data_IF_296218776484
#
_entry.id   IF_296218776484
#
_cell.length_a   1.000
_cell.length_b   1.000
_cell.length_c   1.000
_cell.angle_alpha   90.00
_cell.angle_beta   90.00
_cell.angle_gamma   90.00
#
_symmetry.space_group_name_H-M   'P 1'
#
loop_
_entity.id
_entity.type
_entity.pdbx_description
1 polymer ?
#
# COMPACT_ATOMS: atom_id res chain seq x y z
N UNK A 1 -18.67 -7.56 4.99
CA UNK A 1 -18.77 -8.90 4.26
C UNK A 1 -19.83 -8.52 2.77
N UNK A 2 -19.69 -7.59 1.79
CA UNK A 2 -19.41 -7.03 0.85
C UNK A 2 -18.71 -7.20 -0.08
N UNK A 3 -17.27 -7.40 -0.07
CA UNK A 3 -16.23 -7.21 -0.96
C UNK A 3 -16.01 -7.99 -2.15
N UNK A 4 -16.64 -8.96 -2.48
CA UNK A 4 -16.50 -10.36 -3.00
C UNK A 4 -17.08 -10.73 -4.42
N UNK A 5 -18.11 -9.95 -4.63
CA UNK A 5 -19.27 -9.93 -5.65
C UNK A 5 -18.35 -9.90 -7.22
N UNK A 6 -18.70 -10.91 -7.89
CA UNK A 6 -18.28 -10.95 -9.59
C UNK A 6 -18.97 -9.36 -10.20
N UNK A 7 -19.96 -9.34 -10.20
CA UNK A 7 -20.84 -7.73 -10.15
C UNK A 7 -20.08 -6.42 -9.65
N UNK A 8 -19.35 -6.64 -9.01
CA UNK A 8 -18.48 -5.57 -8.12
C UNK A 8 -17.31 -4.61 -9.37
N UNK A 9 -16.67 -6.03 -9.71
CA UNK A 9 -15.73 -6.14 -10.64
C UNK A 9 -16.02 -6.09 -12.00
N UNK A 10 -16.70 -6.29 -12.39
CA UNK A 10 -17.33 -5.94 -13.36
C UNK A 10 -17.97 -4.47 -13.55
N UNK A 11 -18.17 -4.06 -12.45
CA UNK A 11 -18.82 -2.46 -12.16
C UNK A 11 -17.57 -1.84 -12.92
N UNK A 12 -16.28 -2.22 -12.00
CA UNK A 12 -15.53 -1.16 -11.89
C UNK A 12 -14.27 -1.51 -12.78
N UNK A 13 -14.80 -2.49 -13.93
CA UNK A 13 -14.21 -2.57 -15.52
C UNK A 13 -14.83 -1.72 -16.27
N UNK A 14 -16.05 -1.72 -16.15
CA UNK A 14 -17.23 -1.01 -16.92
C UNK A 14 -17.15 1.05 -16.94
N UNK A 15 -16.75 0.83 -15.41
CA UNK A 15 -16.27 1.98 -14.91
C UNK A 15 -15.16 2.60 -15.35
N UNK A 16 -14.10 1.37 -15.28
CA UNK A 16 -12.87 2.09 -15.47
C UNK A 16 -12.53 2.52 -17.57
N UNK A 17 -13.45 1.49 -18.11
CA UNK A 17 -13.77 2.02 -19.80
C UNK A 17 -14.23 2.94 -20.00
N UNK A 18 -15.71 3.74 -19.22
CA UNK A 18 -16.28 4.81 -19.41
C UNK A 18 -15.63 6.15 -19.07
N UNK A 19 -14.89 5.95 -18.00
CA UNK A 19 -14.46 6.73 -17.48
C UNK A 19 -12.74 7.11 -18.64
N UNK A 20 -12.51 6.24 -19.26
CA UNK A 20 -11.01 6.13 -20.08
C UNK A 20 -11.59 7.39 -21.29
N UNK A 21 -13.07 6.93 -21.55
CA UNK A 21 -13.60 7.92 -22.72
C UNK A 21 -13.35 9.33 -22.40
N UNK A 22 -14.21 9.39 -21.20
CA UNK A 22 -14.42 11.05 -21.12
C UNK A 22 -13.11 11.45 -19.71
N UNK A 23 -12.14 10.90 -19.84
CA UNK A 23 -11.02 11.44 -19.22
C UNK A 23 -10.18 11.75 -20.92
N UNK A 24 -10.07 10.88 -21.53
CA UNK A 24 -9.37 11.18 -22.62
C UNK A 24 -8.72 13.21 -23.44
N UNK A 25 -9.90 13.86 -23.35
CA UNK A 25 -10.19 14.93 -23.78
C UNK A 25 -9.85 16.48 -23.21
N UNK A 26 -10.39 16.87 -21.80
CA UNK A 26 -10.24 17.67 -20.92
C UNK A 26 -9.15 17.99 -19.19
N UNK A 27 -9.11 17.03 -18.65
CA UNK A 27 -8.61 17.18 -17.20
C UNK A 27 -6.96 16.81 -17.68
N UNK A 28 -6.93 15.29 -18.34
CA UNK A 28 -5.77 14.83 -17.93
C UNK A 28 -4.38 15.19 -18.50
N UNK A 29 -4.60 15.52 -19.92
CA UNK A 29 -4.45 16.35 -20.72
C UNK A 29 -3.35 17.96 -20.39
N UNK A 30 -4.28 18.43 -19.80
CA UNK A 30 -3.96 19.78 -18.95
C UNK A 30 -2.59 19.89 -18.21
N UNK A 31 -3.07 18.69 -16.73
CA UNK A 31 -2.27 18.68 -15.71
C UNK A 31 -0.87 17.70 -16.14
N UNK A 32 -0.75 17.13 -16.89
CA UNK A 32 0.69 16.35 -17.84
C UNK A 32 1.42 17.17 -18.83
N UNK A 33 0.58 18.31 -18.74
CA UNK A 33 1.33 19.51 -19.96
C UNK A 33 2.09 20.69 -19.05
N UNK A 34 1.76 20.75 -18.06
CA UNK A 34 2.74 21.84 -16.82
C UNK A 34 3.64 21.49 -17.34
N UNK A 35 4.85 23.21 -16.48
CA UNK A 35 5.89 22.70 -17.57
C UNK A 35 6.89 22.13 -16.58
N UNK A 36 6.43 21.35 -15.13
CA UNK A 36 7.66 20.37 -14.61
C UNK A 36 7.55 19.28 -14.78
N UNK A 37 6.30 18.45 -16.27
CA UNK A 37 5.60 17.50 -16.71
C UNK A 37 6.54 17.39 -18.24
N UNK A 38 6.96 18.90 -18.64
CA UNK A 38 7.16 19.17 -20.12
C UNK A 38 8.52 18.71 -20.26
N UNK A 39 9.54 18.60 -19.82
CA UNK A 39 11.30 18.20 -19.64
C UNK A 39 11.28 16.84 -19.63
N UNK A 40 10.25 16.00 -19.63
CA UNK A 40 10.97 14.12 -19.62
C UNK A 40 9.93 14.00 -20.91
N UNK A 41 11.31 12.67 -21.16
CA UNK A 41 11.26 12.09 -22.29
C UNK A 41 9.36 10.98 -22.32
N UNK A 42 9.25 11.22 -23.63
CA UNK A 42 7.51 10.62 -23.78
C UNK A 42 7.13 9.30 -23.05
N UNK A 43 8.80 8.19 -22.36
CA UNK A 43 8.47 7.36 -21.38
C UNK A 43 8.24 7.85 -20.43
N UNK A 44 8.90 8.57 -19.71
CA UNK A 44 8.04 9.08 -18.29
C UNK A 44 6.98 9.58 -18.41
N UNK A 45 6.11 10.09 -19.51
CA UNK A 45 4.91 10.62 -19.04
C UNK A 45 4.46 9.38 -19.37
N UNK A 46 4.37 8.33 -20.36
CA UNK A 46 3.47 7.14 -20.02
C UNK A 46 3.98 6.30 -18.58
N UNK A 47 4.92 6.65 -17.98
CA UNK A 47 5.01 5.99 -16.87
C UNK A 47 4.19 6.55 -15.67
N UNK A 48 4.12 8.13 -15.37
CA UNK A 48 3.07 8.78 -14.78
C UNK A 48 1.85 8.72 -15.24
N UNK A 49 1.29 8.44 -16.22
CA UNK A 49 -0.21 7.99 -16.80
C UNK A 49 -0.34 6.60 -15.88
N UNK A 50 0.34 5.85 -16.00
CA UNK A 50 0.20 4.43 -15.70
C UNK A 50 0.07 4.31 -14.12
N UNK A 51 1.26 5.23 -13.58
CA UNK A 51 1.09 5.49 -11.77
C UNK A 51 -0.14 6.21 -11.46
N UNK A 52 -0.40 7.29 -12.27
CA UNK A 52 -1.75 7.91 -12.09
C UNK A 52 -2.96 7.09 -11.83
N UNK A 53 -3.04 6.16 -12.90
CA UNK A 53 -4.05 5.09 -13.06
C UNK A 53 -3.99 4.26 -11.93
N UNK A 54 -3.15 4.08 -11.21
CA UNK A 54 -2.98 2.95 -9.99
C UNK A 54 -3.36 3.50 -8.70
N UNK A 55 -2.92 5.54 -8.92
CA UNK A 55 -3.55 6.03 -7.85
C UNK A 55 -4.81 5.95 -7.57
N UNK A 56 -5.70 6.23 -8.73
CA UNK A 56 -7.32 6.37 -9.12
C UNK A 56 -7.59 5.16 -8.57
N UNK A 57 -7.41 4.24 -8.94
CA UNK A 57 -7.68 2.73 -8.64
C UNK A 57 -7.44 2.38 -7.43
N UNK A 58 -6.66 2.90 -6.33
CA UNK A 58 -6.51 2.45 -5.46
C UNK A 58 -7.27 3.57 -4.35
N UNK A 59 -7.37 4.82 -4.71
CA UNK A 59 -8.78 5.67 -4.36
C UNK A 59 -10.22 4.87 -4.34
N UNK A 60 -10.27 4.98 -5.80
CA UNK A 60 -11.49 4.36 -5.94
C UNK A 60 -11.86 2.43 -5.01
N UNK A 61 -10.65 1.76 -4.65
CA UNK A 61 -10.88 0.79 -3.44
C UNK A 61 -11.16 1.19 -2.46
N UNK A 62 -10.21 2.14 -1.96
CA UNK A 62 -10.32 2.76 -0.72
C UNK A 62 -12.13 3.39 -0.42
N UNK A 63 -12.54 3.66 -1.11
CA UNK A 63 -13.78 4.09 -1.41
C UNK A 63 -13.82 5.76 -0.89
N UNK A 64 -12.86 6.35 -1.40
CA UNK A 64 -12.59 8.13 -1.22
C UNK A 64 -13.27 8.16 -2.55
N UNK A 65 -12.75 8.32 -3.62
CA UNK A 65 -13.60 8.74 -4.62
C UNK A 65 -14.47 7.72 -5.32
N UNK A 66 -15.58 8.46 -5.62
CA UNK A 66 -16.62 7.29 -6.34
C UNK A 66 -16.04 7.01 -7.70
N UNK A 67 -16.33 6.14 -8.60
CA UNK A 67 -16.48 6.05 -9.78
C UNK A 67 -16.80 7.74 -10.64
N UNK A 68 -17.95 8.52 -10.36
CA UNK A 68 -18.24 9.89 -10.98
C UNK A 68 -17.00 10.85 -10.67
N UNK A 69 -16.12 10.56 -9.87
CA UNK A 69 -15.41 12.13 -9.11
C UNK A 69 -15.36 12.34 -7.91
N UNK A 70 -16.86 12.08 -7.46
CA UNK A 70 -17.11 12.62 -6.26
C UNK A 70 -16.41 12.17 -5.11
N UNK A 71 -15.82 12.77 -4.11
CA UNK A 71 -14.98 12.99 -2.61
C UNK A 71 -16.09 12.18 -2.08
N UNK A 72 -16.03 11.46 -0.67
CA UNK A 72 -17.19 10.84 -0.69
C UNK A 72 -16.34 9.88 0.99
N UNK A 73 -17.14 9.46 1.79
CA UNK A 73 -17.02 9.08 3.42
C UNK A 73 -15.75 10.22 3.91
N UNK A 74 -14.54 9.08 4.89
CA UNK A 74 -13.54 9.77 5.83
C UNK A 74 -12.15 10.42 4.66
N UNK A 75 -12.65 11.03 3.05
CA UNK A 75 -11.85 11.38 2.66
C UNK A 75 -10.93 12.60 3.07
N UNK A 76 -11.49 13.62 4.06
CA UNK A 76 -11.58 14.51 4.40
C UNK A 76 -10.11 14.24 5.79
N UNK A 77 -10.48 13.30 6.63
CA UNK A 77 -9.43 12.47 7.33
C UNK A 77 -8.45 12.21 6.95
N UNK A 78 -8.70 11.72 5.34
CA UNK A 78 -7.41 11.35 4.51
C UNK A 78 -6.55 12.33 4.46
N UNK A 79 -7.19 13.69 3.94
CA UNK A 79 -6.41 14.86 3.72
C UNK A 79 -5.60 15.20 4.98
N UNK A 80 -6.19 15.19 5.69
CA UNK A 80 -5.50 16.10 7.33
C UNK A 80 -4.00 14.94 7.80
N UNK A 81 -4.35 13.89 7.41
CA UNK A 81 -3.33 13.02 7.93
C UNK A 81 -2.36 12.00 7.02
N UNK A 82 -2.21 13.52 5.94
CA UNK A 82 -1.60 12.76 4.22
C UNK A 82 -0.50 12.44 4.80
N UNK A 83 0.64 12.72 6.10
CA UNK A 83 1.74 12.85 6.74
C UNK A 83 2.14 11.18 7.04
N UNK A 84 0.90 10.70 7.32
CA UNK A 84 1.17 9.49 7.78
C UNK A 84 0.65 8.31 7.25
N UNK A 85 0.66 8.37 5.86
CA UNK A 85 0.62 7.04 4.79
C UNK A 85 1.92 6.17 4.97
N UNK A 86 1.66 4.80 5.25
CA UNK A 86 0.26 4.09 4.98
C UNK A 86 -0.94 4.04 6.41
N UNK A 87 -0.28 4.79 7.18
CA UNK A 87 -1.15 4.00 8.50
C UNK A 87 -2.63 5.16 8.55
N UNK A 88 -2.69 6.08 7.42
CA UNK A 88 -4.61 7.09 7.90
C UNK A 88 -5.26 5.78 6.78
N UNK A 89 -4.63 5.25 5.76
CA UNK A 89 -5.78 4.06 5.16
C UNK A 89 -6.14 3.04 6.02
N UNK A 90 -5.41 2.45 6.69
CA UNK A 90 -5.80 1.53 7.62
C UNK A 90 -6.36 1.71 8.92
N UNK A 91 -6.18 3.45 9.24
CA UNK A 91 -7.21 3.59 10.24
C UNK A 91 -8.51 3.87 9.63
N UNK A 92 -8.45 4.53 8.66
CA UNK A 92 -10.08 4.36 7.95
C UNK A 92 -10.47 3.34 7.73
N UNK A 93 -10.22 1.79 7.06
CA UNK A 93 -11.11 0.61 7.25
C UNK A 93 -10.88 0.30 8.58
N UNK A 94 -10.37 0.35 10.01
CA UNK A 94 -10.94 0.48 10.84
C UNK A 94 -11.74 0.92 11.32
N UNK A 95 -12.36 2.47 11.44
CA UNK A 95 -13.59 3.21 11.44
C UNK A 95 -14.60 2.47 10.66
N UNK A 96 -14.54 2.35 9.25
CA UNK A 96 -15.46 1.93 8.15
C UNK A 96 -16.38 0.66 9.03
N UNK A 97 -15.25 -0.72 9.29
CA UNK A 97 -14.96 -2.10 9.97
C UNK A 97 -15.81 -1.51 11.13
N UNK A 98 -16.10 -0.64 11.84
CA UNK A 98 -16.51 -0.28 13.14
C UNK A 98 -15.30 -0.81 14.59
N UNK A 99 -14.31 -1.37 14.26
CA UNK A 99 -13.77 -2.03 15.38
C UNK A 99 -13.37 -0.79 16.53
N UNK A 100 -13.08 0.14 15.70
CA UNK A 100 -12.68 1.39 16.96
C UNK A 100 -13.98 1.40 17.87
N UNK A 101 -15.16 1.80 17.01
CA UNK A 101 -16.16 2.09 17.90
C UNK A 101 -16.83 1.43 18.74
N UNK A 102 -16.58 -0.70 18.68
CA UNK A 102 -16.74 -1.60 19.07
C UNK A 102 -15.97 -1.57 20.66
N UNK A 103 -14.63 -1.03 20.50
CA UNK A 103 -13.78 -1.34 21.34
C UNK A 103 -14.29 -0.15 22.28
N UNK A 104 -14.50 1.34 21.82
CA UNK A 104 -15.24 2.27 22.76
C UNK A 104 -16.48 2.18 23.35
N UNK A 105 -17.08 1.54 22.40
CA UNK A 105 -18.70 1.10 23.50
C UNK A 105 -18.59 0.23 24.40
N UNK A 106 -17.53 -0.82 24.09
CA UNK A 106 -17.49 -1.92 25.36
C UNK A 106 -16.51 -1.46 26.32
N UNK A 107 -15.87 -0.38 26.60
CA UNK A 107 -15.11 0.60 27.44
C UNK A 107 -16.18 1.07 28.52
N UNK A 108 -17.09 2.25 27.08
CA UNK A 108 -17.97 3.01 27.83
C UNK A 108 -19.20 2.33 28.99
N UNK A 109 -19.20 1.31 29.09
CA UNK A 109 -19.69 -0.07 29.77
C UNK A 109 -19.97 0.06 31.19
N UNK A 110 -18.55 0.22 31.33
CA UNK A 110 -17.70 -0.37 32.99
C UNK A 110 -16.89 0.79 32.86
N UNK A 111 -16.92 1.35 34.06
CA UNK A 111 -16.03 2.32 34.47
C UNK A 111 -14.26 1.26 34.77
N UNK A 112 -14.04 0.30 35.40
CA UNK A 112 -12.44 -0.23 34.99
C UNK A 112 -12.16 -0.72 33.71
N UNK A 113 -12.75 -0.56 32.76
CA UNK A 113 -12.48 -1.06 31.26
C UNK A 113 -11.96 0.19 30.40
N UNK A 114 -12.15 1.50 31.33
CA UNK A 114 -11.90 2.87 30.48
C UNK A 114 -10.41 2.74 30.45
N UNK A 115 -9.31 2.48 31.59
CA UNK A 115 -8.19 2.61 31.25
C UNK A 115 -7.75 1.66 30.44
N UNK A 116 -7.91 0.07 29.84
CA UNK A 116 -8.11 -0.53 29.23
C UNK A 116 -8.38 -0.44 28.08
N UNK A 117 -9.32 0.18 27.93
CA UNK A 117 -9.59 0.73 26.57
C UNK A 117 -8.77 1.89 25.79
N UNK A 118 -8.26 2.99 26.60
CA UNK A 118 -7.65 3.49 26.34
C UNK A 118 -5.94 3.30 26.29
N UNK A 119 -5.80 2.14 26.92
CA UNK A 119 -4.47 1.20 26.22
C UNK A 119 -4.56 0.81 25.10
N UNK A 120 -5.63 -0.22 24.66
CA UNK A 120 -5.80 -0.91 23.37
C UNK A 120 -5.74 0.32 22.00
N UNK A 121 -6.70 1.30 22.76
CA UNK A 121 -6.55 2.53 21.32
C UNK A 121 -5.10 3.01 21.23
N UNK A 122 -4.35 3.57 21.86
CA UNK A 122 -3.06 3.97 22.18
C UNK A 122 -2.06 2.97 21.38
N UNK A 123 -2.15 1.50 21.34
CA UNK A 123 -1.26 0.75 21.17
C UNK A 123 -1.89 0.46 19.73
N UNK A 124 -3.23 0.64 19.48
CA UNK A 124 -3.64 0.82 17.94
C UNK A 124 -2.92 1.39 17.32
N UNK A 125 -2.76 2.49 17.74
CA UNK A 125 -2.21 3.67 17.16
C UNK A 125 -0.84 3.77 16.90
N UNK A 126 -0.33 3.60 18.00
CA UNK A 126 1.19 3.21 17.97
C UNK A 126 1.61 2.54 16.91
N UNK A 127 0.44 1.02 16.87
CA UNK A 127 0.72 -0.11 15.73
C UNK A 127 1.09 0.74 13.91
N UNK A 128 -0.17 1.40 13.76
CA UNK A 128 -0.61 2.04 12.27
C UNK A 128 0.25 3.28 12.38
N UNK A 129 0.84 4.15 13.32
CA UNK A 129 1.48 5.42 13.18
C UNK A 129 2.64 5.38 13.15
N UNK A 130 3.40 4.48 14.25
CA UNK A 130 5.06 4.76 14.43
C UNK A 130 5.50 3.32 14.26
N UNK A 131 6.32 3.58 12.93
CA UNK A 131 6.99 2.64 12.03
C UNK A 131 8.58 2.57 12.58
N UNK A 132 8.97 2.91 14.16
CA UNK A 132 10.26 2.07 14.16
C UNK A 132 10.24 1.38 14.82
N UNK A 133 11.43 0.78 13.95
CA UNK A 133 11.42 -0.98 14.29
C UNK A 133 13.06 -0.65 14.95
N UNK A 134 13.12 -1.88 15.79
CA UNK A 134 14.42 -2.07 16.79
C UNK A 134 15.51 -3.05 15.64
N UNK A 135 16.61 -2.89 15.94
CA UNK A 135 17.49 -3.49 15.18
C UNK A 135 17.73 -4.98 15.34
N UNK A 136 17.82 -5.88 14.78
CA UNK A 136 17.66 -7.15 15.27
C UNK A 136 18.79 -7.75 16.12
N UNK A 137 19.76 -7.28 16.21
CA UNK A 137 21.08 -7.61 17.14
C UNK A 137 20.43 -7.16 18.51
N UNK A 138 19.92 -5.82 18.56
CA UNK A 138 19.30 -5.43 19.97
C UNK A 138 18.06 -6.05 20.52
N UNK A 139 17.80 -6.67 19.74
CA UNK A 139 16.28 -7.92 20.31
C UNK A 139 16.65 -8.79 21.40
N UNK A 140 17.62 -9.38 21.03
CA UNK A 140 18.03 -10.45 22.10
C UNK A 140 18.84 -9.46 23.45
N UNK A 141 19.30 -8.62 23.21
CA UNK A 141 20.14 -7.94 24.41
C UNK A 141 18.66 -7.44 25.24
N UNK A 142 17.81 -6.83 24.36
CA UNK A 142 16.83 -6.31 25.40
C UNK A 142 15.83 -7.29 25.76
N UNK A 143 15.54 -8.59 25.41
CA UNK A 143 15.17 -9.48 26.28
C UNK A 143 15.75 -10.54 27.25
N UNK A 144 17.47 -10.54 27.32
CA UNK A 144 17.99 -10.51 28.26
C UNK A 144 17.67 -9.86 29.53
N UNK A 145 18.23 -8.33 29.10
CA UNK A 145 17.97 -7.46 30.23
C UNK A 145 16.21 -7.12 31.18
N UNK A 146 15.64 -7.54 30.22
CA UNK A 146 13.77 -7.65 30.48
C UNK A 146 13.90 -9.19 31.98
N UNK A 147 14.28 -9.96 31.28
CA UNK A 147 14.47 -10.92 32.50
C UNK A 147 15.48 -10.69 33.56
N UNK A 148 16.35 -10.29 33.48
CA UNK A 148 16.72 -9.56 34.60
C UNK A 148 16.28 -8.62 35.09
N UNK A 149 15.06 -8.05 35.23
CA UNK A 149 14.23 -6.83 35.55
C UNK A 149 14.74 -5.90 36.24
N UNK A 150 15.98 -5.56 35.07
CA UNK A 150 16.89 -3.87 34.97
C UNK A 150 16.09 -2.86 34.60
N UNK A 151 15.17 -3.32 33.94
CA UNK A 151 14.64 -2.24 33.48
C UNK A 151 12.50 -2.06 33.04
N UNK A 152 12.55 -1.47 33.65
CA UNK A 152 11.13 -0.81 33.98
C UNK A 152 10.28 -0.62 32.21
N UNK A 153 10.68 -0.30 31.88
CA UNK A 153 10.15 0.02 30.27
C UNK A 153 9.47 -1.16 29.43
N UNK A 154 9.08 -0.46 29.10
CA UNK A 154 7.89 -1.27 27.60
C UNK A 154 8.58 -1.08 25.86
N UNK A 155 9.70 -1.61 26.14
CA UNK A 155 10.38 -1.38 24.73
C UNK A 155 9.64 -1.55 23.92
N UNK A 156 9.34 -3.32 23.79
CA UNK A 156 8.52 -3.78 22.91
C UNK A 156 7.03 -3.03 22.85
N UNK A 157 6.32 -3.00 21.81
CA UNK A 157 5.08 -2.89 21.67
C UNK A 157 4.02 -3.81 21.94
N UNK A 158 3.17 -4.06 22.63
CA UNK A 158 1.97 -5.42 23.20
C UNK A 158 1.57 -5.96 21.96
N UNK A 159 1.39 -7.33 22.16
CA UNK A 159 0.62 -7.95 20.87
C UNK A 159 -0.42 -7.34 19.95
N UNK A 160 -0.51 -7.38 19.14
CA UNK A 160 -1.80 -6.40 18.41
C UNK A 160 -3.17 -7.30 18.58
N UNK A 161 -4.29 -6.87 18.73
CA UNK A 161 -5.40 -7.73 18.84
C UNK A 161 -5.11 -8.68 17.30
N UNK A 162 -5.66 -9.65 17.35
CA UNK A 162 -6.05 -10.19 16.03
C UNK A 162 -6.69 -9.95 15.42
N UNK A 163 -7.96 -9.09 15.68
CA UNK A 163 -8.62 -8.76 14.38
C UNK A 163 -8.20 -7.65 13.56
N UNK A 164 -7.20 -6.34 14.31
CA UNK A 164 -7.06 -5.49 13.91
C UNK A 164 -5.69 -5.67 12.84
N UNK A 165 -5.23 -6.83 13.19
CA UNK A 165 -4.06 -7.53 12.33
C UNK A 165 -4.83 -8.07 11.21
N UNK A 166 -5.80 -8.93 10.83
CA UNK A 166 -6.71 -9.50 10.13
C UNK A 166 -6.83 -8.33 8.93
N UNK A 167 -7.75 -6.66 9.56
CA UNK A 167 -7.47 -5.93 8.39
C UNK A 167 -6.58 -5.34 8.04
N UNK A 168 -5.03 -5.19 8.61
CA UNK A 168 -3.96 -5.13 8.35
C UNK A 168 -3.55 -5.85 6.81
N UNK A 169 -3.78 -7.09 6.95
CA UNK A 169 -3.17 -8.62 6.54
C UNK A 169 -4.40 -8.01 4.58
N UNK A 170 -5.49 -7.68 5.21
CA UNK A 170 -6.68 -7.19 4.01
C UNK A 170 -6.21 -6.26 3.33
N UNK A 171 -5.98 -5.07 3.76
CA UNK A 171 -5.33 -4.26 3.39
C UNK A 171 -4.14 -4.10 2.43
N UNK A 172 -3.38 -5.22 3.16
CA UNK A 172 -1.67 -5.29 1.82
C UNK A 172 -2.51 -5.99 1.45
N UNK A 173 -3.41 -7.41 0.96
CA UNK A 173 -3.69 -7.77 0.09
C UNK A 173 -4.47 -7.34 -1.18
N UNK A 174 -5.25 -6.13 -0.56
CA UNK A 174 -5.68 -4.97 -1.48
C UNK A 174 -4.94 -4.72 -2.41
N UNK A 175 -4.05 -3.63 -1.50
CA UNK A 175 -2.69 -2.79 -2.37
C UNK A 175 -2.32 -3.87 -3.24
N UNK A 176 -2.06 -4.95 -2.89
CA UNK A 176 -1.06 -5.88 -3.61
C UNK A 176 -2.32 -6.26 -5.11
N UNK A 177 -3.55 -6.48 -4.84
CA UNK A 177 -4.49 -7.05 -6.39
C UNK A 177 -4.89 -5.54 -6.67
N UNK A 178 -4.81 -4.60 -6.41
CA UNK A 178 -5.19 -3.48 -7.14
C UNK A 178 -3.74 -2.83 -7.83
N UNK A 179 -2.65 -3.22 -7.27
CA UNK A 179 -1.15 -2.97 -7.98
C UNK A 179 -1.49 -4.14 -9.46
N UNK A 180 -1.35 -5.22 -9.26
CA UNK A 180 -1.68 -6.52 -10.25
C UNK A 180 -2.87 -6.19 -11.33
N UNK A 181 -3.76 -5.26 -11.20
CA UNK A 181 -5.21 -5.28 -11.97
C UNK A 181 -4.54 -4.04 -12.88
N UNK A 182 -3.28 -2.67 -11.82
CA UNK A 182 -3.04 -1.89 -12.59
C UNK A 182 -1.81 -1.95 -13.89
N UNK A 183 -0.91 -2.93 -13.43
CA UNK A 183 -0.21 -3.82 -14.28
C UNK A 183 -0.81 -4.37 -15.56
N UNK A 184 -1.55 -5.15 -14.88
CA UNK A 184 -2.54 -6.04 -16.38
C UNK A 184 -3.25 -5.17 -17.33
N UNK A 185 -3.23 -3.74 -16.55
CA UNK A 185 -4.13 -2.68 -17.40
C UNK A 185 -2.89 -2.55 -18.31
N UNK A 186 -1.84 -1.72 -18.22
CA UNK A 186 -0.79 -1.08 -18.56
C UNK A 186 -0.14 -1.85 -19.69
N UNK A 187 -0.07 -4.00 -19.12
CA UNK A 187 0.45 -4.41 -20.18
C UNK A 187 -0.52 -4.47 -21.60
N UNK A 188 -1.82 -4.52 -21.42
CA UNK A 188 -2.44 -4.53 -22.15
C UNK A 188 -2.61 -2.97 -23.11
N UNK A 189 -2.18 -2.09 -22.51
CA UNK A 189 -2.68 -0.61 -23.25
C UNK A 189 -1.01 -1.00 -24.22
N UNK A 190 0.44 -1.38 -23.75
CA UNK A 190 1.63 -1.24 -24.70
C UNK A 190 1.10 -2.08 -25.62
N UNK A 191 0.83 -3.51 -25.41
CA UNK A 191 0.48 -4.13 -26.05
C UNK A 191 -0.48 -3.92 -27.31
N UNK A 192 -1.87 -2.59 -27.11
CA UNK A 192 -1.81 -2.04 -28.36
C UNK A 192 -1.65 -1.06 -28.91
N UNK A 193 -0.59 -0.42 -28.00
CA UNK A 193 0.08 0.83 -28.82
C UNK A 193 1.38 0.27 -29.77
N UNK A 194 2.29 -0.44 -28.75
CA UNK A 194 3.40 -0.84 -29.55
C UNK A 194 3.40 -2.03 -30.27
N UNK A 195 2.35 -3.07 -29.61
CA UNK A 195 2.58 -4.28 -30.55
C UNK A 195 2.85 -5.31 -29.75
N UNK A 196 3.08 -6.94 -30.06
CA UNK A 196 4.14 -8.08 -29.51
C UNK A 196 5.53 -7.08 -29.18
N UNK A 197 5.78 -7.90 -28.75
CA UNK A 197 7.54 -7.37 -27.80
C UNK A 197 7.76 -8.52 -28.60
N UNK A 198 8.18 -7.94 -29.93
CA UNK A 198 9.39 -8.77 -30.35
C UNK A 198 10.67 -8.15 -31.02
N UNK A 199 10.96 -6.75 -30.53
CA UNK A 199 12.32 -6.34 -30.45
C UNK A 199 13.06 -6.42 -29.21
N UNK A 200 14.08 -6.86 -29.15
CA UNK A 200 15.25 -6.85 -27.90
C UNK A 200 15.37 -5.29 -27.33
N UNK A 201 15.33 -4.84 -26.32
CA UNK A 201 15.69 -3.58 -25.56
C UNK A 201 16.94 -3.14 -26.15
N UNK A 202 18.44 -3.86 -26.15
CA UNK A 202 19.19 -3.00 -25.96
C UNK A 202 20.07 -3.75 -27.21
N UNK A 203 19.87 -4.81 -27.99
CA UNK A 203 20.50 -5.17 -28.85
C UNK A 203 19.48 -4.42 -30.13
N UNK A 204 18.16 -4.46 -30.07
CA UNK A 204 17.21 -3.77 -31.04
C UNK A 204 16.81 -5.06 -32.17
N UNK A 205 17.41 -6.19 -31.67
CA UNK A 205 17.07 -7.20 -32.95
C UNK A 205 15.88 -7.65 -32.43
N UNK A 206 14.79 -7.43 -33.81
CA UNK A 206 13.43 -8.02 -34.30
C UNK A 206 13.38 -9.75 -34.79
N UNK A 207 12.91 -10.30 -33.68
CA UNK A 207 12.27 -11.54 -33.54
C UNK A 207 10.90 -11.63 -33.83
N UNK A 208 10.43 -10.94 -35.29
CA UNK A 208 9.37 -11.36 -35.60
C UNK A 208 8.88 -12.74 -35.32
N UNK A 209 7.01 -12.42 -34.80
CA UNK A 209 6.53 -13.42 -33.99
C UNK A 209 6.13 -14.49 -35.11
N UNK A 210 5.78 -15.48 -34.23
CA UNK A 210 4.75 -16.76 -35.20
C UNK A 210 3.41 -16.23 -35.92
N UNK A 211 3.30 -15.27 -35.91
CA UNK A 211 1.74 -14.86 -37.20
C UNK A 211 2.48 -14.99 -38.30
N UNK A 212 3.43 -15.51 -39.25
CA UNK A 212 3.76 -16.07 -40.15
C UNK A 212 3.80 -17.10 -40.75
N UNK A 213 3.93 -17.81 -39.88
CA UNK A 213 4.18 -19.34 -39.52
C UNK A 213 2.74 -20.24 -39.17
N UNK A 214 2.20 -21.29 -40.17
CA UNK A 214 1.24 -21.83 -40.09
C UNK A 214 1.03 -22.95 -39.04
N UNK A 215 0.18 -23.09 -37.87
CA UNK A 215 0.28 -23.65 -36.87
C UNK A 215 1.19 -24.80 -36.74
N UNK A 216 1.95 -24.67 -35.64
CA UNK A 216 2.74 -26.14 -35.78
C UNK A 216 2.36 -27.40 -36.04
N UNK A 217 2.46 -28.47 -37.18
CA UNK A 217 2.04 -29.68 -36.91
C UNK A 217 2.39 -30.44 -35.64
N UNK A 218 0.82 -30.99 -35.65
CA UNK A 218 0.56 -31.56 -33.74
C UNK A 218 1.28 -32.70 -34.04
N UNK A 219 2.63 -32.96 -32.59
CA UNK A 219 3.62 -33.61 -32.51
C UNK A 219 4.85 -33.14 -32.84
N UNK A 220 5.07 -32.18 -33.35
CA UNK A 220 6.32 -31.36 -33.28
C UNK A 220 7.31 -31.13 -32.18
N UNK A 221 8.60 -30.70 -32.28
CA UNK A 221 9.34 -30.07 -30.93
C UNK A 221 8.90 -28.38 -30.63
N UNK A 222 8.06 -28.20 -31.98
CA UNK A 222 7.85 -26.30 -32.17
C UNK A 222 6.39 -26.45 -30.79
N UNK A 223 5.25 -27.72 -31.31
CA UNK A 223 4.46 -27.51 -30.24
C UNK A 223 4.54 -28.26 -29.06
N UNK A 224 5.29 -28.95 -28.79
CA UNK A 224 5.73 -29.50 -27.80
C UNK A 224 6.06 -28.30 -26.57
N UNK A 225 7.24 -27.58 -27.67
CA UNK A 225 7.84 -26.24 -26.46
C UNK A 225 6.54 -25.24 -27.14
N UNK A 226 6.06 -24.92 -27.29
CA UNK A 226 4.37 -23.53 -27.10
C UNK A 226 3.73 -24.54 -26.20
N UNK A 227 3.35 -25.55 -26.05
CA UNK A 227 3.13 -26.36 -25.06
C UNK A 227 3.17 -25.98 -23.75
N UNK A 228 4.63 -26.79 -23.15
CA UNK A 228 5.11 -25.89 -22.20
C UNK A 228 5.64 -24.82 -22.15
N UNK A 229 5.61 -23.36 -22.84
CA UNK A 229 5.76 -22.24 -22.95
C UNK A 229 5.08 -21.32 -21.30
N UNK A 230 5.90 -20.73 -20.76
CA UNK A 230 5.16 -20.10 -20.02
C UNK A 230 4.18 -19.00 -20.39
N UNK A 231 2.83 -18.76 -19.87
CA UNK A 231 1.77 -18.39 -20.57
C UNK A 231 1.92 -17.25 -19.71
N UNK A 232 2.77 -15.65 -19.70
CA UNK A 232 2.95 -14.49 -19.45
C UNK A 232 2.18 -13.17 -19.93
N UNK A 233 1.28 -12.54 -18.93
CA UNK A 233 0.27 -11.88 -19.53
C UNK A 233 1.19 -10.52 -19.22
N UNK A 234 1.83 -10.01 -17.90
CA UNK A 234 1.84 -8.96 -17.33
C UNK A 234 3.77 -8.60 -17.67
N UNK A 235 4.22 -9.64 -17.63
CA UNK A 235 5.82 -9.66 -17.78
C UNK A 235 6.47 -9.73 -18.96
N UNK A 236 7.25 -9.19 -19.17
CA UNK A 236 8.36 -8.99 -20.59
C UNK A 236 8.31 -10.63 -20.99
N UNK A 237 8.26 -11.48 -21.88
CA UNK A 237 8.54 -12.50 -22.78
C UNK A 237 9.85 -12.79 -22.67
N UNK A 238 10.58 -11.81 -22.82
CA UNK A 238 12.45 -11.51 -22.30
C UNK A 238 12.62 -12.37 -21.08
N UNK A 239 11.94 -11.39 -20.27
CA UNK A 239 12.29 -11.52 -19.02
C UNK A 239 11.72 -12.87 -18.29
N UNK A 240 9.97 -13.49 -18.68
CA UNK A 240 9.77 -14.88 -18.75
C UNK A 240 10.85 -15.68 -19.01
N UNK A 241 12.02 -15.88 -19.69
CA UNK A 241 12.70 -16.93 -20.05
C UNK A 241 14.03 -16.99 -18.67
N UNK A 242 13.79 -16.01 -17.86
CA UNK A 242 14.17 -16.63 -16.19
C UNK A 242 13.80 -17.05 -15.41
N UNK A 243 12.78 -17.32 -16.16
CA UNK A 243 11.54 -18.09 -15.38
C UNK A 243 10.94 -16.77 -14.08
N UNK A 244 10.83 -16.20 -14.36
CA UNK A 244 10.32 -14.93 -13.76
C UNK A 244 8.79 -15.14 -14.53
N UNK A 245 7.80 -14.95 -13.45
CA UNK A 245 6.48 -15.19 -13.82
C UNK A 245 5.51 -13.89 -13.26
N UNK A 246 4.27 -14.09 -13.97
CA UNK A 246 3.44 -12.41 -13.33
C UNK A 246 3.16 -12.69 -11.60
N UNK A 247 2.73 -13.69 -11.01
CA UNK A 247 2.70 -14.14 -9.39
C UNK A 247 4.18 -13.58 -9.12
N UNK A 248 5.73 -13.35 -9.68
CA UNK A 248 6.63 -12.47 -8.81
C UNK A 248 6.72 -11.50 -8.44
N UNK A 249 5.99 -10.77 -9.54
CA UNK A 249 6.02 -9.16 -9.23
C UNK A 249 5.98 -8.55 -8.12
N UNK A 250 4.85 -8.99 -6.49
CA UNK A 250 4.78 -8.50 -5.74
C UNK A 250 5.07 -8.81 -4.31
N UNK A 251 5.29 -10.33 -4.40
CA UNK A 251 6.16 -10.85 -2.85
C UNK A 251 7.90 -10.24 -3.36
N UNK A 252 8.69 -9.92 -3.99
CA UNK A 252 10.25 -9.97 -4.15
C UNK A 252 10.18 -7.87 -4.12
N UNK A 253 10.95 -8.17 -3.50
CA UNK A 253 11.50 -6.49 -3.48
C UNK A 253 12.58 -6.66 -4.44
N UNK A 254 12.29 -7.18 -5.36
CA UNK A 254 12.97 -6.50 -7.12
C UNK A 254 12.65 -6.38 -7.92
N UNK A 255 11.29 -5.78 -8.01
CA UNK A 255 10.61 -5.37 -9.23
C UNK A 255 11.92 -3.56 -10.11
N UNK A 256 12.81 -4.54 -10.93
CA UNK A 256 13.21 -3.36 -11.35
C UNK A 256 13.21 -4.30 -12.48
N UNK A 257 13.44 -3.71 -14.02
CA UNK A 257 12.48 -3.19 -15.03
C UNK A 257 11.66 -4.26 -15.80
N UNK A 258 10.83 -5.46 -15.03
CA UNK A 258 10.71 -6.75 -15.67
C UNK A 258 9.33 -6.34 -16.40
N UNK A 259 8.11 -5.47 -16.53
CA UNK A 259 7.42 -4.89 -17.19
C UNK A 259 7.80 -4.57 -18.14
N UNK A 260 7.32 -5.46 -19.72
CA UNK A 260 7.57 -4.73 -21.08
C UNK A 260 8.31 -3.46 -21.27
N UNK A 261 9.66 -3.56 -20.85
CA UNK A 261 10.88 -2.31 -20.91
C UNK A 261 10.45 -0.90 -21.23
N UNK A 262 9.34 -0.33 -20.99
CA UNK A 262 8.74 0.96 -20.59
C UNK A 262 7.36 1.12 -19.57
N UNK A 263 7.60 0.85 -18.78
CA UNK A 263 6.57 0.85 -17.82
C UNK A 263 7.27 0.87 -16.20
N UNK A 264 8.12 1.73 -15.86
CA UNK A 264 9.08 1.58 -14.73
C UNK A 264 8.15 1.82 -13.47
N UNK A 265 6.90 1.27 -12.55
CA UNK A 265 6.80 1.53 -11.31
C UNK A 265 7.43 0.90 -9.91
N UNK A 266 8.06 2.09 -9.59
CA UNK A 266 9.15 1.08 -8.06
C UNK A 266 8.17 0.76 -7.11
N UNK A 267 8.27 -0.69 -6.67
CA UNK A 267 7.33 -1.08 -5.32
C UNK A 267 7.47 -0.31 -4.06
N UNK A 268 8.70 0.29 -4.12
CA UNK A 268 8.89 1.58 -2.90
C UNK A 268 7.62 2.54 -2.75
N UNK A 269 7.06 2.49 -3.80
CA UNK A 269 5.98 3.76 -4.01
C UNK A 269 4.29 2.98 -3.25
N UNK A 270 4.59 1.79 -3.39
CA UNK A 270 3.25 1.33 -2.80
C UNK A 270 3.02 1.10 -1.23
N UNK A 271 1.89 2.10 -0.71
CA UNK A 271 1.73 2.03 0.49
C UNK A 271 1.52 0.93 1.00
N UNK A 272 2.52 -0.23 1.45
CA UNK A 272 2.77 -1.26 1.84
C UNK A 272 3.38 -1.05 3.24
N UNK A 273 2.66 -1.80 4.73
CA UNK A 273 3.18 -1.61 6.07
C UNK A 273 4.69 -2.22 6.01
N UNK A 274 5.87 -2.20 6.73
CA UNK A 274 6.69 -2.47 6.67
C UNK A 274 6.55 -3.65 7.94
N UNK A 275 6.83 -5.44 7.61
CA UNK A 275 6.55 -6.46 8.78
C UNK A 275 6.92 -6.28 9.94
N UNK A 276 5.84 -6.25 10.85
CA UNK A 276 5.42 -5.96 11.84
C UNK A 276 6.25 -6.52 12.86
N UNK A 277 7.42 -6.97 12.73
CA UNK A 277 8.11 -7.76 13.69
C UNK A 277 8.73 -6.70 14.64
N UNK A 278 8.21 -6.73 16.03
CA UNK A 278 8.48 -6.14 17.04
C UNK A 278 8.86 -4.63 16.84
N UNK A 279 7.82 -3.67 16.77
CA UNK A 279 8.30 -2.42 17.14
C UNK A 279 8.49 -1.41 18.29
N UNK A 280 9.25 -0.47 18.13
CA UNK A 280 9.44 0.40 19.70
C UNK A 280 8.12 0.73 20.23
N UNK A 281 8.06 0.56 21.44
CA UNK A 281 6.80 0.78 22.02
C UNK A 281 6.89 2.10 22.09
N UNK A 282 7.92 3.22 22.06
CA UNK A 282 7.98 4.20 22.44
C UNK A 282 6.89 5.33 23.32
N UNK A 283 6.15 5.69 22.24
CA UNK A 283 4.80 6.17 22.62
C UNK A 283 4.21 5.72 23.38
N UNK A 284 3.71 4.31 23.31
CA UNK A 284 3.10 3.63 24.14
C UNK A 284 3.57 3.56 25.54
N UNK A 285 5.10 3.61 25.71
CA UNK A 285 5.88 3.34 27.26
C UNK A 285 5.95 4.67 27.68
N UNK A 286 5.87 5.83 26.91
CA UNK A 286 5.45 7.01 26.89
C UNK A 286 4.24 7.38 27.85
N UNK A 287 3.11 7.56 26.90
CA UNK A 287 2.37 6.93 27.79
C UNK A 287 1.70 6.44 29.08
N UNK A 288 2.46 5.57 28.81
CA UNK A 288 1.93 4.71 30.50
C UNK A 288 2.66 5.02 31.73
N UNK A 289 4.23 5.75 31.68
CA UNK A 289 4.78 5.99 32.67
C UNK A 289 5.40 7.07 32.98
N UNK A 290 5.33 8.31 31.40
CA UNK A 290 5.64 9.47 31.58
C UNK A 290 7.25 9.93 31.27
N UNK A 291 8.36 9.25 31.27
CA UNK A 291 9.31 9.24 31.85
C UNK A 291 10.07 9.01 30.24
N UNK A 292 10.49 10.20 29.89
CA UNK A 292 11.16 10.47 28.78
C UNK A 292 12.69 9.88 28.74
N UNK A 293 13.24 9.87 29.74
CA UNK A 293 14.73 9.36 29.65
C UNK A 293 14.70 8.09 29.64
N UNK A 294 14.02 7.33 30.01
CA UNK A 294 13.42 5.44 29.70
C UNK A 294 13.43 5.30 27.56
N UNK A 295 12.90 6.56 27.01
CA UNK A 295 13.17 6.66 25.87
C UNK A 295 14.66 6.42 25.16
N UNK A 296 15.17 7.68 25.69
CA UNK A 296 16.54 7.40 25.52
C UNK A 296 17.74 6.52 25.52
N UNK A 297 17.16 5.74 27.17
CA UNK A 297 18.41 5.15 27.40
C UNK A 297 17.89 3.66 27.45
N UNK A 298 16.67 3.34 27.63
CA UNK A 298 16.18 1.51 27.18
C UNK A 298 15.76 1.57 25.99
N UNK A 299 14.74 2.54 25.42
CA UNK A 299 13.97 2.58 23.98
C UNK A 299 15.20 3.08 22.75
N UNK A 300 16.61 3.36 23.37
CA UNK A 300 17.62 3.78 22.43
C UNK A 300 17.23 4.85 21.50
N UNK A 301 16.24 5.69 21.50
CA UNK A 301 16.19 6.79 20.61
C UNK A 301 17.17 7.53 21.10
N UNK A 302 17.58 8.84 19.88
CA UNK A 302 18.57 9.62 20.43
C UNK A 302 17.70 10.74 20.96
N UNK A 303 18.16 11.62 21.83
CA UNK A 303 17.51 13.00 22.45
C UNK A 303 16.38 13.39 21.99
N UNK A 304 16.75 14.00 20.96
CA UNK A 304 16.92 15.10 19.73
C UNK A 304 15.88 14.36 18.97
N UNK A 305 15.69 13.23 18.37
CA UNK A 305 14.52 12.38 18.00
C UNK A 305 13.75 12.00 18.37
N UNK A 306 13.78 11.56 20.08
CA UNK A 306 12.76 11.09 20.80
C UNK A 306 11.62 11.82 20.89
N UNK A 307 11.96 13.70 21.10
CA UNK A 307 11.33 14.64 21.15
C UNK A 307 10.70 14.67 20.14
N UNK A 308 11.09 14.97 18.97
CA UNK A 308 10.60 15.10 17.51
C UNK A 308 9.29 14.01 16.83
N UNK A 309 9.90 12.21 17.40
CA UNK A 309 8.80 11.34 17.68
C UNK A 309 7.73 11.41 18.48
N UNK A 310 7.91 11.84 19.85
CA UNK A 310 6.81 12.13 20.54
C UNK A 310 5.78 13.71 19.98
N UNK A 311 6.60 14.18 19.75
CA UNK A 311 5.75 15.72 18.86
C UNK A 311 4.90 15.58 17.89
N UNK A 312 5.44 14.48 17.25
CA UNK A 312 4.94 14.36 15.78
C UNK A 312 3.33 13.04 16.56
N UNK A 313 3.77 12.40 17.16
CA UNK A 313 2.70 11.65 17.95
C UNK A 313 1.35 12.49 18.59
N UNK A 314 1.90 13.67 19.62
CA UNK A 314 1.00 14.21 20.03
C UNK A 314 -0.26 15.26 18.67
N UNK A 315 0.85 15.66 16.96
CA UNK A 315 0.27 16.19 16.36
C UNK A 315 -0.62 15.57 15.68
N UNK A 316 -0.30 13.90 15.53
CA UNK A 316 -0.88 12.87 14.65
C UNK A 316 -2.47 13.17 15.60
N UNK A 317 -2.38 12.66 17.14
CA UNK A 317 -3.76 12.76 18.14
C UNK A 317 -4.35 14.17 17.93
N UNK A 318 -3.98 15.38 18.06
CA UNK A 318 -4.83 16.51 17.61
C UNK A 318 -5.16 16.45 16.23
N UNK A 319 -4.28 16.21 15.06
CA UNK A 319 -5.49 16.07 13.97
C UNK A 319 -6.16 14.89 13.47
N UNK A 320 -6.20 13.88 14.63
CA UNK A 320 -7.36 12.71 14.50
C UNK A 320 -8.66 13.20 15.27
N UNK A 321 -8.62 13.92 16.63
CA UNK A 321 -9.26 14.70 17.25
C UNK A 321 -9.86 15.50 16.31
N UNK A 322 -9.60 16.74 16.02
CA UNK A 322 -9.86 17.76 15.02
C UNK A 322 -10.64 17.14 13.76
N UNK A 323 -10.18 16.10 13.23
CA UNK A 323 -10.75 15.52 11.99
C UNK A 323 -12.15 14.48 12.31
N UNK A 324 -11.92 14.36 13.41
CA UNK A 324 -13.33 13.25 14.11
C UNK A 324 -14.50 14.10 14.83
N UNK A 325 -14.21 15.43 15.13
CA UNK A 325 -14.95 16.52 15.50
C UNK A 325 -15.45 16.87 14.37
N UNK A 326 -14.79 17.49 12.83
CA UNK A 326 -15.33 17.98 11.87
C UNK A 326 -16.52 16.89 11.07
N UNK A 327 -16.23 15.62 11.19
CA UNK A 327 -16.72 14.76 10.81
C UNK A 327 -18.61 14.22 11.79
N UNK A 328 -18.09 14.81 12.84
CA UNK A 328 -19.60 14.89 13.81
C UNK A 328 -20.72 15.69 13.59
N UNK A 329 -19.62 16.72 12.60
CA UNK A 329 -20.63 17.86 12.35
C UNK A 329 -21.30 17.74 11.05
N UNK A 330 -21.10 17.21 9.97
CA UNK A 330 -21.75 16.13 8.82
C UNK A 330 -22.76 15.45 8.58
N UNK A 331 -23.02 14.73 10.08
CA UNK A 331 -23.93 13.97 10.37
C UNK A 331 -25.04 14.42 11.18
N UNK A 332 -25.28 16.03 11.63
CA UNK A 332 -25.93 15.99 12.30
C UNK A 332 -26.57 17.66 11.15
#
# INVERSE_FOLDING_TARGET
>A
MAIRTPENIQRVQEAAQVHTEANRNAGHRSFLSLPLGGLTSDTWKEHTEYFFIFGLLFLIQLEYINVKGNVGGHSQLAMHLQYHEPGVYIFKILLDKGIINNIVHDGMKNEEFEEQMLDDLVVILCYIFTNVSIPDFWKSCIEKKRKLKKWNSHVFLPKLDPKVKNVIEEYESMVRETFRFSLAFCSKDIKKRHGEECRLPLSGIEFPGIATSSAPPVGSLEFRLKESALKVKIVSRFSALSDVTDEDLIPNRHVIPDIRIEAFTPIEVLPLTKPWQRLNGYAWDFYRHGIYKCIETENRIRAGEAYNLLEDFRFLLCAITTSLEVLDWDEK
#
